data_IF_632116155164
#
_entry.id   IF_632116155164
#
_cell.length_a   1.000
_cell.length_b   1.000
_cell.length_c   1.000
_cell.angle_alpha   90.00
_cell.angle_beta   90.00
_cell.angle_gamma   90.00
#
_symmetry.space_group_name_H-M   'P 1'
#
loop_
_entity.id
_entity.type
_entity.pdbx_description
1 polymer ?
#
# COMPACT_ATOMS: atom_id res chain seq x y z
N UNK A 1 -12.67 32.58 24.42
CA UNK A 1 -11.72 32.28 22.70
C UNK A 1 -13.00 31.16 22.80
N UNK A 2 -14.25 31.37 21.61
CA UNK A 2 -15.56 30.89 21.85
C UNK A 2 -14.62 29.59 20.75
N UNK A 3 -14.26 28.30 20.56
CA UNK A 3 -14.62 27.27 19.70
C UNK A 3 -15.58 26.96 19.22
N UNK A 4 -15.68 26.89 17.79
CA UNK A 4 -16.76 26.64 16.78
C UNK A 4 -18.00 25.90 16.84
N UNK A 5 -19.40 25.52 16.67
CA UNK A 5 -20.23 24.49 17.03
C UNK A 5 -19.14 23.07 15.84
N UNK A 6 -19.33 22.19 16.64
CA UNK A 6 -18.65 20.85 15.67
C UNK A 6 -20.05 20.03 15.51
N UNK A 7 -20.72 19.21 14.67
CA UNK A 7 -21.31 18.23 14.40
C UNK A 7 -20.29 17.25 14.26
N UNK A 8 -21.48 16.16 15.29
CA UNK A 8 -20.99 14.43 15.19
C UNK A 8 -21.30 13.84 13.86
N UNK A 9 -20.03 13.24 13.48
CA UNK A 9 -20.07 12.67 12.27
C UNK A 9 -20.20 11.26 12.30
N UNK A 10 -20.76 9.97 12.06
CA UNK A 10 -20.79 8.81 11.72
C UNK A 10 -20.47 7.86 10.53
N UNK A 11 -19.19 7.72 9.93
CA UNK A 11 -18.91 7.08 9.11
C UNK A 11 -18.97 5.30 9.18
N UNK A 12 -19.66 4.67 8.37
CA UNK A 12 -20.31 3.46 8.41
C UNK A 12 -19.35 3.26 6.88
N UNK A 13 -17.92 1.86 6.98
CA UNK A 13 -17.53 1.70 6.38
C UNK A 13 -17.75 0.34 6.25
N UNK A 14 -18.08 0.01 4.68
CA UNK A 14 -18.70 -1.63 4.23
C UNK A 14 -16.86 -2.02 4.70
N UNK A 15 -17.08 -3.70 5.34
CA UNK A 15 -16.03 -4.52 5.84
C UNK A 15 -16.08 -5.85 4.53
N UNK A 16 -14.79 -5.19 3.56
CA UNK A 16 -14.36 -6.03 3.13
C UNK A 16 -13.24 -6.80 3.53
N UNK A 17 -13.38 -7.73 4.04
CA UNK A 17 -11.47 -8.11 5.11
C UNK A 17 -11.30 -9.24 3.43
N UNK A 18 -9.82 -8.86 3.43
CA UNK A 18 -9.13 -9.52 2.79
C UNK A 18 -8.40 -10.63 3.64
N UNK A 19 -8.89 -12.58 3.52
CA UNK A 19 -8.20 -13.51 4.16
C UNK A 19 -6.55 -13.48 4.01
N UNK A 20 -6.21 -13.38 2.80
CA UNK A 20 -4.75 -13.60 2.64
C UNK A 20 -4.98 -11.57 2.08
N UNK A 21 -4.56 -11.20 2.76
CA UNK A 21 -3.60 -9.62 1.73
C UNK A 21 -2.19 -10.17 0.97
N UNK A 22 -1.20 -11.12 0.96
CA UNK A 22 -0.25 -11.42 0.77
C UNK A 22 -0.42 -11.99 -0.99
N UNK A 23 -1.37 -12.84 -1.12
CA UNK A 23 -2.01 -12.77 -1.98
C UNK A 23 -2.92 -12.03 -2.96
N UNK A 24 -3.68 -11.28 -2.36
CA UNK A 24 -4.32 -10.32 -3.15
C UNK A 24 -3.16 -8.93 -3.27
N UNK A 25 -2.26 -8.86 -2.88
CA UNK A 25 -1.01 -8.02 -3.27
C UNK A 25 -0.30 -8.33 -4.73
N UNK A 26 -0.25 -9.58 -4.71
CA UNK A 26 0.34 -10.30 -5.78
C UNK A 26 -0.53 -10.30 -7.14
N UNK A 27 -1.89 -10.83 -6.53
CA UNK A 27 -2.56 -10.98 -7.65
C UNK A 27 -2.82 -9.39 -8.39
N UNK A 28 -2.59 -8.57 -7.53
CA UNK A 28 -2.81 -6.88 -8.05
C UNK A 28 -1.58 -6.51 -9.22
N UNK A 29 -0.55 -6.71 -8.39
CA UNK A 29 0.64 -6.53 -9.38
C UNK A 29 0.98 -7.68 -10.34
N UNK A 30 0.19 -8.56 -10.58
CA UNK A 30 0.31 -9.42 -11.58
C UNK A 30 -0.78 -8.49 -12.56
N UNK A 31 -1.67 -8.37 -12.28
CA UNK A 31 -2.81 -7.89 -13.00
C UNK A 31 -2.53 -6.82 -13.62
N UNK A 32 -1.51 -5.71 -13.24
CA UNK A 32 -1.23 -4.68 -13.70
C UNK A 32 0.14 -4.73 -14.88
N UNK A 33 0.93 -6.45 -14.46
CA UNK A 33 2.18 -6.50 -15.38
C UNK A 33 3.04 -5.64 -15.21
N UNK A 34 3.29 -5.97 -13.70
CA UNK A 34 4.25 -4.94 -12.94
C UNK A 34 5.95 -5.58 -13.61
N UNK A 35 5.77 -7.00 -13.61
CA UNK A 35 6.92 -7.60 -14.50
C UNK A 35 7.60 -6.78 -15.50
N UNK A 36 6.79 -6.62 -16.46
CA UNK A 36 6.84 -6.15 -17.79
C UNK A 36 7.24 -4.61 -17.80
N UNK A 37 6.98 -3.77 -16.72
CA UNK A 37 7.23 -2.37 -16.35
C UNK A 37 8.87 -2.31 -15.38
N UNK A 38 8.96 -3.62 -14.47
CA UNK A 38 9.99 -3.28 -14.00
C UNK A 38 11.24 -3.83 -14.28
N UNK A 39 12.35 -2.76 -15.16
CA UNK A 39 13.34 -3.18 -15.58
C UNK A 39 14.52 -3.76 -14.24
N UNK A 40 15.58 -4.82 -14.86
CA UNK A 40 16.18 -5.04 -14.12
C UNK A 40 17.27 -4.05 -13.90
N UNK A 41 17.75 -4.04 -12.16
CA UNK A 41 18.43 -2.88 -11.53
C UNK A 41 17.53 -1.72 -11.48
N UNK A 42 16.80 -1.92 -11.51
CA UNK A 42 15.28 -0.15 -11.39
C UNK A 42 15.57 0.10 -9.77
N UNK A 43 15.91 1.17 -9.22
CA UNK A 43 15.42 1.55 -7.78
C UNK A 43 13.96 1.78 -7.81
N UNK A 44 13.53 1.36 -6.81
CA UNK A 44 12.02 1.80 -6.52
C UNK A 44 11.40 2.50 -5.49
N UNK A 45 11.06 3.53 -5.18
CA UNK A 45 10.03 3.93 -4.01
C UNK A 45 9.22 3.25 -3.66
N UNK A 46 8.54 2.38 -2.53
CA UNK A 46 7.14 2.00 -2.31
C UNK A 46 6.45 2.97 -1.67
N UNK A 47 5.41 3.64 -1.53
CA UNK A 47 5.39 4.53 -0.83
C UNK A 47 3.68 3.70 -0.15
N UNK A 48 3.94 3.89 1.34
CA UNK A 48 3.47 3.19 2.06
C UNK A 48 2.66 4.46 3.19
N UNK A 49 0.90 4.38 2.98
CA UNK A 49 0.29 5.18 4.31
C UNK A 49 -0.39 4.49 5.48
N UNK A 50 -0.66 5.47 6.30
CA UNK A 50 -1.07 4.63 7.67
C UNK A 50 -2.70 4.35 7.69
N UNK A 51 -3.61 5.10 6.71
CA UNK A 51 -4.67 5.19 6.53
C UNK A 51 -5.25 4.00 5.60
N UNK A 52 -6.69 3.60 6.43
CA UNK A 52 -7.24 2.29 5.54
C UNK A 52 -6.53 1.27 5.61
N UNK A 53 -5.69 0.87 6.15
CA UNK A 53 -4.84 -0.54 6.05
C UNK A 53 -4.65 -1.14 7.90
N UNK A 54 -4.83 -2.27 7.50
CA UNK A 54 -4.82 -2.85 9.06
C UNK A 54 -3.58 -3.33 9.11
N UNK A 55 -2.64 -3.15 7.75
CA UNK A 55 -1.40 -3.76 7.93
C UNK A 55 -0.34 -3.03 7.34
N UNK A 56 0.24 -2.11 7.16
CA UNK A 56 0.81 -1.32 6.09
C UNK A 56 2.37 -2.02 5.93
N UNK A 57 2.90 -2.83 7.18
CA UNK A 57 4.12 -3.48 6.89
C UNK A 57 3.91 -5.15 5.87
N UNK A 58 2.65 -5.76 6.00
CA UNK A 58 2.46 -6.82 5.42
C UNK A 58 2.52 -6.06 3.84
N UNK A 59 1.73 -5.49 3.47
CA UNK A 59 1.65 -5.07 2.04
C UNK A 59 2.55 -4.70 1.70
N UNK A 60 3.49 -3.68 2.21
CA UNK A 60 4.91 -3.30 1.81
C UNK A 60 5.61 -4.19 1.52
N UNK A 61 6.08 -5.00 2.77
CA UNK A 61 6.83 -6.42 2.78
C UNK A 61 6.81 -7.20 1.23
N UNK A 62 5.31 -8.06 1.04
CA UNK A 62 5.38 -8.40 -0.29
C UNK A 62 5.39 -7.76 -1.37
N UNK A 63 4.78 -6.57 -1.47
CA UNK A 63 4.74 -5.51 -2.84
C UNK A 63 6.75 -5.53 -2.81
N UNK A 64 7.20 -5.19 -1.91
CA UNK A 64 8.77 -5.34 -2.16
C UNK A 64 9.85 -6.27 -2.71
N UNK A 65 9.07 -7.62 -1.64
CA UNK A 65 9.61 -9.10 -2.22
C UNK A 65 8.91 -9.31 -4.06
N UNK A 66 8.33 -9.34 -4.15
CA UNK A 66 7.67 -9.47 -5.89
C UNK A 66 8.10 -8.42 -6.76
N UNK A 67 8.98 -7.44 -5.87
CA UNK A 67 9.47 -6.16 -6.88
C UNK A 67 11.11 -6.46 -6.93
N UNK A 68 11.66 -7.45 -5.60
CA UNK A 68 12.97 -8.08 -5.81
C UNK A 68 13.42 -9.19 -6.75
N UNK A 69 12.08 -9.84 -7.13
CA UNK A 69 12.35 -11.07 -8.07
C UNK A 69 12.81 -10.53 -8.89
N UNK A 70 12.48 -9.92 -10.11
CA UNK A 70 13.26 -9.24 -11.28
C UNK A 70 14.54 -8.72 -10.84
N UNK A 71 15.13 -8.47 -9.81
CA UNK A 71 16.20 -7.88 -9.56
C UNK A 71 16.41 -6.35 -9.10
N UNK A 72 15.35 -5.63 -9.13
CA UNK A 72 14.85 -4.12 -8.94
C UNK A 72 15.49 -4.41 -6.90
N UNK A 73 15.50 -2.62 -7.20
CA UNK A 73 15.75 -2.22 -5.59
C UNK A 73 15.13 -1.74 -4.95
N UNK A 74 13.95 -1.85 -4.21
CA UNK A 74 13.42 -1.35 -3.30
C UNK A 74 12.99 -1.23 -1.95
N UNK A 75 12.96 0.41 -1.66
CA UNK A 75 12.92 0.63 -0.49
C UNK A 75 11.28 1.29 -0.17
N UNK A 76 11.08 1.67 0.92
CA UNK A 76 9.94 1.98 1.59
C UNK A 76 9.73 3.26 1.86
N UNK A 77 9.04 3.79 0.89
CA UNK A 77 9.01 5.44 1.89
C UNK A 77 7.72 5.61 2.47
N UNK A 78 7.52 6.72 3.38
CA UNK A 78 6.80 6.85 4.30
C UNK A 78 6.32 8.04 3.40
N UNK A 79 4.42 8.16 3.23
CA UNK A 79 3.90 9.01 2.25
C UNK A 79 2.86 10.04 3.36
N UNK A 80 3.64 10.84 3.30
CA UNK A 80 3.84 11.87 4.26
C UNK A 80 3.16 13.42 3.37
N UNK A 81 1.92 13.67 3.61
CA UNK A 81 0.79 14.44 2.83
C UNK A 81 -0.43 14.17 3.83
N UNK A 82 -1.26 15.76 3.26
CA UNK A 82 -2.64 16.57 4.32
C UNK A 82 -3.28 15.70 3.41
#
# INVERSE_FOLDING_TARGET
MELPRFATVRQQVPRAPLPDVAAAVRSELERIGIGDRVRPGARLAIGAGSRGTASPRLGGATGGGVLRAPGAKAALFPRWGT
#
